data_IF_101445743144
#
_entry.id   IF_101445743144
#
_cell.length_a   1.000
_cell.length_b   1.000
_cell.length_c   1.000
_cell.angle_alpha   90.00
_cell.angle_beta   90.00
_cell.angle_gamma   90.00
#
_symmetry.space_group_name_H-M   'P 1'
#
loop_
_entity.id
_entity.type
_entity.pdbx_description
1 polymer ?
#
# COMPACT_ATOMS: atom_id res chain seq x y z
N UNK A 1 -29.26 -21.16 -8.62
CA UNK A 1 -29.33 -19.83 -8.65
C UNK A 1 -28.48 -18.67 -7.25
N UNK A 2 -27.61 -17.88 -7.90
CA UNK A 2 -26.83 -17.12 -7.09
C UNK A 2 -27.99 -16.43 -5.72
N UNK A 3 -27.52 -16.20 -4.57
CA UNK A 3 -28.32 -15.54 -3.31
C UNK A 3 -28.49 -14.15 -3.75
N UNK A 4 -29.34 -13.45 -4.29
CA UNK A 4 -29.35 -12.18 -4.11
C UNK A 4 -28.58 -11.46 -3.06
N UNK A 5 -28.34 -11.82 -1.67
CA UNK A 5 -27.24 -10.60 -0.86
C UNK A 5 -26.51 -11.02 -0.99
N UNK A 6 -25.73 -11.98 -1.99
CA UNK A 6 -24.69 -12.44 -2.75
C UNK A 6 -24.10 -11.40 -3.94
N UNK A 7 -25.13 -11.25 -4.49
CA UNK A 7 -25.27 -10.34 -6.08
C UNK A 7 -24.93 -9.24 -5.60
N UNK A 8 -25.72 -8.77 -4.96
CA UNK A 8 -25.51 -7.16 -3.99
C UNK A 8 -24.53 -6.94 -3.90
N UNK A 9 -23.59 -7.70 -3.16
CA UNK A 9 -22.64 -7.92 -2.50
C UNK A 9 -21.27 -7.53 -2.90
N UNK A 10 -21.47 -8.42 -4.41
CA UNK A 10 -20.38 -8.67 -5.28
C UNK A 10 -20.72 -7.61 -6.50
N UNK A 11 -21.72 -7.13 -7.08
CA UNK A 11 -22.04 -5.85 -7.81
C UNK A 11 -21.42 -4.26 -7.37
N UNK A 12 -21.30 -4.64 -5.51
CA UNK A 12 -20.66 -3.49 -5.15
C UNK A 12 -19.33 -3.26 -4.96
N UNK A 13 -18.71 -4.58 -4.84
CA UNK A 13 -17.49 -4.98 -4.70
C UNK A 13 -16.84 -4.52 -5.95
N UNK A 14 -17.48 -4.83 -6.81
CA UNK A 14 -17.07 -4.78 -8.09
C UNK A 14 -16.55 -3.46 -8.93
N UNK A 15 -17.67 -2.59 -8.54
CA UNK A 15 -18.04 -1.39 -8.57
C UNK A 15 -16.81 -0.29 -7.69
N UNK A 16 -16.69 -0.76 -6.89
CA UNK A 16 -15.54 0.17 -5.70
C UNK A 16 -13.99 -0.49 -6.38
N UNK A 17 -13.75 -2.03 -6.60
CA UNK A 17 -12.71 -2.48 -7.35
C UNK A 17 -12.26 -1.69 -8.33
N UNK A 18 -13.28 -1.77 -9.40
CA UNK A 18 -12.92 -0.74 -10.65
C UNK A 18 -12.16 0.34 -10.45
N UNK A 19 -13.48 1.25 -9.61
CA UNK A 19 -13.08 2.75 -9.31
C UNK A 19 -11.42 2.60 -8.53
N UNK A 20 -11.09 1.97 -7.96
CA UNK A 20 -9.88 1.50 -7.25
C UNK A 20 -8.32 1.31 -7.74
N UNK A 21 -9.10 0.34 -9.07
CA UNK A 21 -7.95 -0.01 -9.98
C UNK A 21 -7.83 0.73 -11.38
N UNK A 22 -8.86 1.69 -11.42
CA UNK A 22 -8.30 2.55 -12.68
C UNK A 22 -7.92 3.56 -11.80
N UNK A 23 -8.26 4.41 -10.32
CA UNK A 23 -7.31 5.26 -9.88
C UNK A 23 -5.68 4.59 -9.78
N UNK A 24 -5.88 3.73 -9.06
CA UNK A 24 -4.49 3.38 -9.82
C UNK A 24 -3.69 3.27 -11.12
N UNK A 25 -4.60 3.33 -12.15
CA UNK A 25 -3.93 2.63 -13.32
C UNK A 25 -3.69 4.24 -13.68
N UNK A 26 -4.49 5.14 -13.34
CA UNK A 26 -4.30 6.97 -14.25
C UNK A 26 -3.62 7.22 -13.05
N UNK A 27 -2.83 6.66 -12.06
CA UNK A 27 -1.76 7.16 -11.49
C UNK A 27 -0.71 6.32 -11.73
N UNK A 28 -0.33 5.23 -12.17
CA UNK A 28 0.81 4.69 -12.52
C UNK A 28 2.05 5.32 -12.73
N UNK A 29 1.67 6.04 -13.92
CA UNK A 29 2.41 7.21 -14.45
C UNK A 29 2.76 8.32 -14.03
N UNK A 30 2.14 8.71 -12.48
CA UNK A 30 2.77 9.89 -12.34
C UNK A 30 4.26 9.60 -11.36
N UNK A 31 4.78 8.62 -11.38
CA UNK A 31 6.16 8.06 -10.73
C UNK A 31 5.55 8.74 -9.73
N UNK A 32 7.53 8.71 -8.58
CA UNK A 32 6.97 9.31 -6.90
C UNK A 32 7.30 10.33 -6.47
N UNK A 33 6.29 11.20 -7.28
CA UNK A 33 5.84 12.22 -6.15
C UNK A 33 5.77 12.22 -4.86
N UNK A 34 5.74 13.25 -3.86
CA UNK A 34 5.51 13.63 -2.62
C UNK A 34 4.23 12.94 -2.20
N UNK A 35 3.26 12.09 -2.07
CA UNK A 35 2.31 10.97 -2.01
C UNK A 35 2.20 11.02 -0.58
N UNK A 36 0.39 10.96 -0.13
CA UNK A 36 0.18 10.20 0.82
C UNK A 36 0.71 9.39 1.15
N UNK A 37 1.39 7.98 0.70
CA UNK A 37 2.02 7.21 0.71
C UNK A 37 3.33 7.25 1.32
N UNK A 38 3.73 8.62 1.14
CA UNK A 38 5.33 8.93 2.01
C UNK A 38 5.42 8.73 3.34
N UNK A 39 4.62 8.60 4.59
CA UNK A 39 4.98 8.59 5.80
C UNK A 39 4.30 6.85 5.97
N UNK A 40 4.03 6.26 5.44
CA UNK A 40 3.92 4.74 5.35
C UNK A 40 5.47 4.28 4.65
N UNK A 41 5.66 4.88 3.28
CA UNK A 41 7.24 4.47 2.76
C UNK A 41 8.02 4.62 3.81
N UNK A 42 8.48 5.72 4.63
CA UNK A 42 9.03 5.85 5.64
C UNK A 42 9.02 5.58 6.77
N UNK A 43 8.17 5.09 7.19
CA UNK A 43 7.60 4.11 7.91
C UNK A 43 8.28 2.61 8.00
N UNK A 44 8.34 2.10 6.80
CA UNK A 44 8.81 0.51 6.05
C UNK A 44 9.93 0.44 6.54
N UNK A 45 10.91 1.96 5.63
CA UNK A 45 12.46 1.99 5.17
C UNK A 45 13.20 2.36 6.79
N UNK A 46 12.59 3.05 7.81
CA UNK A 46 13.09 2.79 9.20
C UNK A 46 12.11 1.58 10.28
N UNK A 47 11.92 0.85 9.61
CA UNK A 47 11.56 -0.21 10.41
C UNK A 47 12.82 -1.64 9.59
N UNK A 48 13.24 -1.21 8.69
CA UNK A 48 14.13 -2.22 7.92
C UNK A 48 15.72 -1.49 8.12
N UNK A 49 15.76 -0.38 8.42
CA UNK A 49 16.79 0.33 9.35
C UNK A 49 17.56 -0.09 10.21
N UNK A 50 15.99 -0.20 11.49
CA UNK A 50 16.42 -0.49 12.87
C UNK A 50 16.48 -2.18 12.76
N UNK A 51 15.42 -2.82 12.27
CA UNK A 51 16.24 -4.09 12.00
C UNK A 51 17.62 -4.63 11.43
N UNK A 52 17.82 -4.00 10.75
CA UNK A 52 19.48 -4.01 10.26
C UNK A 52 20.38 -3.72 11.46
N UNK A 53 20.39 -2.44 12.15
CA UNK A 53 20.40 -2.02 12.83
C UNK A 53 20.86 -3.00 14.12
N UNK A 54 19.82 -3.76 14.60
CA UNK A 54 19.62 -5.02 15.63
C UNK A 54 20.53 -6.26 15.21
N UNK A 55 20.61 -6.41 14.41
CA UNK A 55 20.50 -7.90 13.11
C UNK A 55 22.63 -7.79 13.10
N UNK A 56 23.17 -6.50 12.75
CA UNK A 56 23.91 -6.37 12.13
C UNK A 56 25.23 -5.59 13.21
N UNK A 57 24.19 -5.04 14.56
CA UNK A 57 24.87 -4.36 15.53
C UNK A 57 24.94 -2.67 14.98
N UNK A 58 24.93 -1.92 15.73
CA UNK A 58 24.87 -0.55 15.35
C UNK A 58 26.48 -0.02 15.40
N UNK A 59 26.96 0.38 13.90
CA UNK A 59 27.96 0.99 13.81
C UNK A 59 28.52 2.40 14.51
N UNK A 60 27.43 2.33 15.67
CA UNK A 60 27.88 3.72 16.64
C UNK A 60 28.99 3.39 17.65
N UNK A 61 30.42 3.23 16.73
CA UNK A 61 31.64 3.53 17.13
C UNK A 61 31.54 4.91 17.73
N UNK A 62 32.92 4.83 19.24
CA UNK A 62 32.92 6.37 19.58
C UNK A 62 33.18 7.73 18.68
#
# INVERSE_FOLDING_TARGET
MMNPRTDKIVRRTTMVATVVASYFLLTADYGPEPNAFDPIKRAILSAESSVKDFIFGSKRGP
#
